data_IF_578051473048
#
_entry.id   IF_578051473048
#
_cell.length_a   1.000
_cell.length_b   1.000
_cell.length_c   1.000
_cell.angle_alpha   90.00
_cell.angle_beta   90.00
_cell.angle_gamma   90.00
#
_symmetry.space_group_name_H-M   'P 1'
#
loop_
_entity.id
_entity.type
_entity.pdbx_description
1 polymer ?
#
# COMPACT_ATOMS: atom_id res chain seq x y z
N UNK A 1 22.44 11.11 21.04
CA UNK A 1 22.01 11.91 19.98
C UNK A 1 20.61 11.09 20.03
N UNK A 2 19.92 12.02 19.80
CA UNK A 2 17.96 11.23 19.16
C UNK A 2 18.22 11.27 18.00
N UNK A 3 17.88 9.74 17.44
CA UNK A 3 18.14 9.13 16.01
C UNK A 3 16.89 9.41 15.18
N UNK A 4 16.98 10.26 14.07
CA UNK A 4 15.93 10.09 13.39
C UNK A 4 15.80 9.25 12.68
N UNK A 5 14.02 8.86 12.49
CA UNK A 5 13.73 8.19 11.77
C UNK A 5 12.96 8.25 10.54
N UNK A 6 12.72 7.24 9.36
CA UNK A 6 12.61 7.75 8.39
C UNK A 6 10.81 6.87 8.09
N UNK A 7 9.90 7.44 7.75
CA UNK A 7 8.86 6.61 7.76
C UNK A 7 8.08 7.25 6.41
N UNK A 8 7.73 5.67 5.80
CA UNK A 8 6.82 6.18 4.58
C UNK A 8 5.67 5.46 5.07
N UNK A 9 4.53 6.77 5.34
CA UNK A 9 3.16 6.21 5.95
C UNK A 9 2.63 6.46 5.19
N UNK A 10 2.20 4.35 4.11
CA UNK A 10 1.33 4.60 2.74
C UNK A 10 -0.14 4.26 3.29
N UNK A 11 -1.12 4.20 1.99
CA UNK A 11 -2.36 3.99 2.12
C UNK A 11 -2.81 2.43 2.98
N UNK A 12 -2.03 1.87 2.28
CA UNK A 12 -2.64 0.53 2.49
C UNK A 12 -1.23 -0.43 3.70
N UNK A 13 0.20 0.21 3.39
CA UNK A 13 0.70 -0.04 3.91
C UNK A 13 1.59 0.76 4.52
N UNK A 14 2.24 0.75 6.04
CA UNK A 14 3.24 1.98 6.04
C UNK A 14 4.66 0.96 6.70
N UNK A 15 6.08 1.69 6.59
CA UNK A 15 6.54 1.36 6.98
C UNK A 15 7.83 2.45 7.89
N UNK A 16 8.96 1.71 8.80
CA UNK A 16 9.80 2.81 9.60
C UNK A 16 11.70 2.23 8.85
N UNK A 17 12.04 3.10 8.71
CA UNK A 17 13.84 2.93 8.62
C UNK A 17 14.81 4.20 9.53
N UNK A 18 15.74 3.39 9.74
CA UNK A 18 16.58 3.87 10.31
C UNK A 18 18.18 4.16 9.72
N UNK A 19 18.94 4.69 9.87
CA UNK A 19 20.42 5.09 9.81
C UNK A 19 21.47 4.51 10.41
N UNK A 20 21.66 3.03 9.85
CA UNK A 20 22.74 2.30 10.90
C UNK A 20 24.21 2.04 10.17
N UNK A 21 24.85 2.33 10.38
CA UNK A 21 26.19 2.36 9.43
C UNK A 21 26.75 2.89 8.16
N UNK A 22 25.67 4.31 8.43
CA UNK A 22 25.99 4.91 6.77
C UNK A 22 24.56 3.85 5.86
N UNK A 23 23.99 3.08 6.01
CA UNK A 23 22.96 2.74 5.61
C UNK A 23 21.56 2.55 6.06
N UNK A 24 20.74 2.60 5.43
CA UNK A 24 19.06 2.87 5.29
C UNK A 24 18.64 1.17 5.85
N UNK A 25 18.44 1.42 6.95
CA UNK A 25 17.88 -0.37 7.71
C UNK A 25 15.99 0.04 8.08
N UNK A 26 15.64 -1.20 7.30
CA UNK A 26 14.05 -0.99 7.38
C UNK A 26 14.00 -1.64 8.91
N UNK A 27 13.11 -1.23 9.71
CA UNK A 27 12.77 -1.81 11.27
C UNK A 27 11.70 -3.09 11.05
N UNK A 28 11.63 -3.85 11.21
CA UNK A 28 10.17 -4.85 11.37
C UNK A 28 9.48 -4.53 13.00
N UNK A 29 8.37 -4.72 12.85
CA UNK A 29 7.59 -4.04 13.38
C UNK A 29 7.59 -5.24 15.11
N UNK A 30 6.25 -5.24 15.67
CA UNK A 30 6.62 -6.20 17.26
C UNK A 30 6.34 -7.35 16.40
N UNK A 31 5.48 -7.98 15.09
CA UNK A 31 5.24 -9.00 14.76
C UNK A 31 6.09 -9.70 13.79
N UNK A 32 7.65 -9.37 13.41
CA UNK A 32 8.34 -9.65 12.53
C UNK A 32 8.38 -9.21 11.27
N UNK A 33 7.23 -8.22 10.90
CA UNK A 33 7.16 -7.40 9.61
C UNK A 33 7.94 -6.24 9.36
N UNK A 34 8.57 -6.44 8.08
CA UNK A 34 9.12 -4.96 7.87
C UNK A 34 7.94 -4.04 7.25
N UNK A 35 6.41 -4.19 7.31
CA UNK A 35 5.85 -3.59 7.07
C UNK A 35 4.50 -3.80 7.90
N UNK A 36 3.72 -2.31 8.03
CA UNK A 36 2.63 -2.65 8.84
C UNK A 36 1.65 -1.83 8.60
N UNK A 37 0.44 -2.60 8.35
CA UNK A 37 -1.30 -2.06 7.71
C UNK A 37 -1.18 -0.93 8.27
N UNK A 38 -1.43 0.15 7.55
CA UNK A 38 -1.80 1.21 7.30
C UNK A 38 -3.90 1.36 8.10
N UNK A 39 -3.59 0.42 8.83
CA UNK A 39 -5.23 0.16 9.86
C UNK A 39 -5.14 0.03 11.19
N UNK A 40 -6.55 1.22 11.82
CA UNK A 40 -6.69 1.66 13.01
C UNK A 40 -7.91 0.48 13.26
N UNK A 41 -8.01 0.20 14.55
CA UNK A 41 -9.98 -0.37 14.79
C UNK A 41 -9.59 -0.12 16.15
N UNK A 42 -10.88 0.01 17.01
CA UNK A 42 -11.49 0.16 18.35
C UNK A 42 -12.20 -1.14 18.78
N UNK A 43 -11.58 -1.78 19.93
CA UNK A 43 -12.70 -2.87 20.21
C UNK A 43 -13.96 -1.83 20.98
N UNK A 44 -14.71 -3.06 21.22
CA UNK A 44 -15.81 -3.14 21.83
C UNK A 44 -15.42 -2.37 23.14
N UNK A 45 -14.98 -2.29 24.29
CA UNK A 45 -14.52 -2.21 25.46
C UNK A 45 -13.63 -0.83 24.85
N UNK A 46 -13.25 -0.26 23.43
CA UNK A 46 -12.95 1.45 23.40
C UNK A 46 -11.40 1.00 23.48
N UNK A 47 -10.48 -0.19 23.26
CA UNK A 47 -8.76 -0.49 22.98
C UNK A 47 -8.55 -0.10 21.82
N UNK A 48 -7.99 0.64 21.28
CA UNK A 48 -7.29 1.11 20.02
C UNK A 48 -6.20 -0.34 19.56
N UNK A 49 -6.27 -0.71 18.43
CA UNK A 49 -5.61 -1.98 17.83
C UNK A 49 -5.19 -1.13 16.49
N UNK A 50 -4.19 -1.34 16.36
CA UNK A 50 -3.07 -0.71 14.57
C UNK A 50 -2.66 -2.08 14.25
N UNK A 51 -2.50 -1.63 13.18
CA UNK A 51 -1.80 -2.31 12.07
C UNK A 51 -2.34 -4.00 11.87
N UNK A 52 -1.68 -5.29 12.13
CA UNK A 52 -2.08 -5.88 11.69
C UNK A 52 -3.26 -6.58 12.45
N UNK A 53 -3.40 -6.47 13.63
CA UNK A 53 -4.17 -7.11 14.70
C UNK A 53 -5.79 -6.26 14.27
N UNK A 54 -5.09 -5.13 14.12
CA UNK A 54 -6.67 -4.21 13.57
C UNK A 54 -6.97 -4.68 12.43
N UNK A 55 -6.38 -5.31 11.15
CA UNK A 55 -6.48 -5.84 10.33
C UNK A 55 -7.16 -7.10 10.29
N UNK A 56 -6.41 -7.96 10.88
CA UNK A 56 -7.03 -9.40 11.08
C UNK A 56 -8.68 -9.48 11.90
N UNK A 57 -8.96 -8.36 12.40
CA UNK A 57 -9.77 -8.14 13.56
C UNK A 57 -11.07 -7.43 12.32
N UNK A 58 -10.83 -7.33 11.36
CA UNK A 58 -11.60 -6.03 10.63
C UNK A 58 -13.10 -6.38 9.82
N UNK A 59 -12.74 -8.05 9.92
CA UNK A 59 -14.30 -8.65 9.72
C UNK A 59 -15.32 -8.46 10.37
N UNK A 60 -15.14 -8.89 11.49
CA UNK A 60 -16.09 -8.86 12.93
C UNK A 60 -16.15 -7.77 13.45
N UNK A 61 -15.82 -6.72 12.87
CA UNK A 61 -15.70 -5.92 13.98
C UNK A 61 -15.67 -4.59 12.77
N UNK A 62 -16.05 -4.29 11.55
CA UNK A 62 -15.70 -3.66 10.42
C UNK A 62 -16.31 -2.25 10.55
N UNK A 63 -17.04 -1.93 11.14
CA UNK A 63 -18.28 -0.43 11.82
C UNK A 63 -16.69 0.18 12.29
N UNK A 64 -16.13 -0.22 13.14
CA UNK A 64 -14.91 0.46 14.29
C UNK A 64 -13.30 -0.28 13.50
N UNK A 65 -13.39 -0.03 12.28
CA UNK A 65 -12.01 -0.59 11.60
C UNK A 65 -11.73 0.70 10.88
N UNK A 66 -10.76 1.30 10.42
CA UNK A 66 -10.71 2.68 9.67
C UNK A 66 -9.56 1.86 8.87
N UNK A 67 -9.64 2.26 7.78
CA UNK A 67 -8.65 1.74 6.75
C UNK A 67 -7.80 2.71 5.79
N UNK A 68 -6.99 2.95 4.27
CA UNK A 68 -6.95 4.04 3.72
C UNK A 68 -6.98 5.15 3.92
N UNK A 69 -6.85 5.67 5.59
CA UNK A 69 -7.63 7.10 5.62
C UNK A 69 -6.32 8.40 4.87
N UNK A 70 -5.13 7.56 4.97
CA UNK A 70 -4.62 8.67 3.63
C UNK A 70 -5.03 8.98 2.74
N UNK A 71 -5.83 8.65 1.76
CA UNK A 71 -6.76 9.22 0.87
C UNK A 71 -7.82 10.50 1.72
N UNK A 72 -8.05 10.96 2.74
CA UNK A 72 -9.02 12.11 3.39
C UNK A 72 -8.26 13.07 3.94
N UNK A 73 -6.52 12.72 4.05
CA UNK A 73 -5.61 13.89 4.52
C UNK A 73 -5.92 15.28 3.84
N UNK A 74 -6.46 16.26 4.69
CA UNK A 74 -6.53 17.66 4.30
C UNK A 74 -7.84 18.00 4.00
N UNK A 75 -8.71 17.05 4.01
CA UNK A 75 -9.92 17.43 4.10
C UNK A 75 -10.90 17.68 5.30
N UNK A 76 -12.09 18.08 5.08
CA UNK A 76 -13.06 18.14 6.33
C UNK A 76 -13.22 16.46 6.75
N UNK A 77 -13.04 15.43 6.31
CA UNK A 77 -13.86 13.96 6.86
C UNK A 77 -13.41 14.09 8.30
N UNK A 78 -14.51 13.04 8.75
CA UNK A 78 -14.42 12.35 10.07
C UNK A 78 -15.03 11.32 10.30
N UNK A 79 -14.03 10.38 11.05
CA UNK A 79 -13.97 9.26 11.80
C UNK A 79 -15.08 9.32 12.86
N UNK A 80 -16.55 8.44 13.04
CA UNK A 80 -17.07 8.89 14.14
C UNK A 80 -17.17 7.47 14.82
N UNK A 81 -16.40 7.13 16.12
CA UNK A 81 -16.63 5.59 16.82
C UNK A 81 -17.02 5.95 18.04
N UNK A 82 -18.27 6.00 18.58
CA UNK A 82 -18.87 5.60 19.66
C UNK A 82 -18.89 6.72 20.07
N UNK A 83 -19.53 7.51 19.53
CA UNK A 83 -19.89 9.34 19.98
C UNK A 83 -18.82 10.18 19.88
N UNK A 84 -17.14 9.51 19.55
CA UNK A 84 -16.16 10.52 19.38
C UNK A 84 -15.53 10.34 18.17
N UNK A 85 -15.85 11.54 17.65
CA UNK A 85 -14.87 12.17 15.64
C UNK A 85 -13.75 12.54 16.08
N UNK A 86 -12.85 11.61 14.95
CA UNK A 86 -11.33 11.59 14.65
C UNK A 86 -11.21 12.42 13.40
N UNK A 87 -10.27 13.28 13.21
CA UNK A 87 -9.57 13.68 11.74
C UNK A 87 -8.85 12.41 11.32
N UNK A 88 -8.58 12.64 9.70
CA UNK A 88 -7.62 12.07 9.16
C UNK A 88 -6.08 11.96 9.72
N UNK A 89 -6.14 13.20 10.19
CA UNK A 89 -4.72 13.49 10.70
C UNK A 89 -4.59 12.86 12.08
N UNK A 90 -5.66 12.77 12.88
CA UNK A 90 -5.52 11.83 14.41
C UNK A 90 -5.64 10.31 14.26
N UNK A 91 -6.23 9.71 12.73
CA UNK A 91 -6.36 8.59 12.96
C UNK A 91 -4.67 7.89 12.14
N UNK A 92 -4.19 8.86 11.37
CA UNK A 92 -3.36 8.79 10.88
C UNK A 92 -2.17 8.77 12.26
N UNK A 93 -1.64 9.87 12.89
CA UNK A 93 -0.63 9.75 14.05
C UNK A 93 -1.09 8.37 15.26
N UNK A 94 -2.13 7.82 14.89
CA UNK A 94 -2.30 6.44 15.98
C UNK A 94 -1.17 5.41 15.25
N UNK A 95 -1.23 5.49 13.47
CA UNK A 95 -0.24 4.85 12.80
C UNK A 95 1.42 4.93 12.98
N UNK A 96 1.37 6.09 13.16
CA UNK A 96 2.38 7.16 13.23
C UNK A 96 3.39 6.44 15.15
N UNK A 97 2.13 6.43 16.05
CA UNK A 97 2.42 6.00 16.79
C UNK A 97 3.26 4.76 17.17
N UNK A 98 2.34 3.86 16.42
CA UNK A 98 2.69 1.97 16.24
C UNK A 98 4.02 2.30 15.74
N UNK A 99 4.34 2.83 14.13
CA UNK A 99 5.65 2.75 13.78
C UNK A 99 6.62 3.37 14.89
N UNK A 100 6.24 4.95 15.66
CA UNK A 100 7.34 5.07 16.70
C UNK A 100 7.67 4.27 17.86
N UNK A 101 6.70 3.69 18.41
CA UNK A 101 7.17 2.82 19.53
C UNK A 101 7.55 1.00 18.51
N UNK A 102 7.48 0.93 17.43
CA UNK A 102 8.33 -0.29 17.42
C UNK A 102 10.15 0.32 16.85
N UNK A 103 10.10 1.40 16.31
CA UNK A 103 10.95 1.77 16.38
C UNK A 103 12.15 2.44 17.61
N UNK A 104 11.41 2.65 18.72
CA UNK A 104 11.98 2.67 20.34
C UNK A 104 12.30 1.32 20.63
N UNK A 105 11.37 0.61 20.54
CA UNK A 105 11.77 -0.52 20.95
C UNK A 105 13.08 -1.39 20.31
N UNK A 106 13.05 -1.48 19.31
CA UNK A 106 14.37 -1.52 17.80
C UNK A 106 15.71 -0.86 18.16
N UNK A 107 15.15 0.21 18.80
CA UNK A 107 16.79 0.95 19.01
C UNK A 107 17.22 0.80 20.70
N UNK A 108 16.11 0.73 21.43
CA UNK A 108 16.05 0.87 23.04
C UNK A 108 16.56 1.83 23.42
N UNK A 109 16.07 3.13 22.50
CA UNK A 109 16.08 4.78 23.02
C UNK A 109 14.68 5.64 22.82
N UNK A 110 14.41 6.82 23.30
CA UNK A 110 13.23 7.24 22.48
C UNK A 110 13.50 7.73 20.76
N UNK A 111 12.81 8.07 20.38
CA UNK A 111 12.52 8.33 19.04
C UNK A 111 11.39 9.77 19.34
N UNK A 112 12.17 10.87 18.71
CA UNK A 112 11.36 12.60 18.82
C UNK A 112 11.39 12.66 17.22
N UNK A 113 12.08 12.47 16.49
CA UNK A 113 12.66 12.82 15.11
C UNK A 113 12.19 12.12 14.25
N UNK A 114 11.32 12.73 12.92
CA UNK A 114 11.13 12.24 11.72
C UNK A 114 11.25 12.81 10.47
N UNK A 115 11.72 12.22 9.74
CA UNK A 115 11.35 12.29 7.92
C UNK A 115 9.98 11.76 7.35
N UNK A 116 9.26 12.23 6.86
CA UNK A 116 7.77 11.73 6.88
C UNK A 116 7.81 11.61 4.93
N UNK A 117 7.41 10.60 4.40
CA UNK A 117 7.04 10.64 2.78
C UNK A 117 5.50 11.09 2.41
N UNK A 118 5.17 11.44 1.75
CA UNK A 118 4.16 12.29 1.03
C UNK A 118 4.40 11.94 -0.64
N UNK A 119 2.98 11.67 -1.47
CA UNK A 119 2.46 11.79 -2.70
C UNK A 119 3.04 13.18 -3.34
N UNK A 120 3.73 13.11 -4.86
CA UNK A 120 4.36 13.95 -5.15
C UNK A 120 3.22 15.39 -5.41
N UNK A 121 2.00 14.63 -5.24
CA UNK A 121 0.64 15.52 -5.69
C UNK A 121 0.50 16.21 -4.94
N UNK A 122 0.88 15.97 -3.62
CA UNK A 122 -0.09 16.08 -2.62
C UNK A 122 -0.40 18.06 -2.20
N UNK A 123 -0.79 18.34 -2.11
CA UNK A 123 -1.37 19.60 -1.98
C UNK A 123 -0.37 19.98 -0.15
N UNK A 124 -0.29 21.31 -0.69
CA UNK A 124 0.18 22.18 0.88
C UNK A 124 -0.71 22.13 1.98
N UNK A 125 -2.21 21.70 1.97
CA UNK A 125 -3.25 20.84 2.48
C UNK A 125 -2.64 19.99 3.10
N UNK A 126 -2.56 18.74 2.66
CA UNK A 126 -2.62 17.42 3.04
C UNK A 126 -1.06 17.28 3.59
N UNK A 127 0.12 18.15 3.04
CA UNK A 127 1.56 18.05 3.45
C UNK A 127 1.86 18.17 4.73
N UNK A 128 0.67 19.26 5.14
CA UNK A 128 0.66 20.35 6.79
C UNK A 128 -0.19 19.40 7.21
N UNK A 129 -1.10 18.56 6.62
CA UNK A 129 -1.75 17.49 7.84
C UNK A 129 -1.03 16.92 7.79
N UNK A 130 -0.27 15.84 6.71
CA UNK A 130 0.46 14.96 7.52
C UNK A 130 1.85 15.37 8.05
N UNK A 131 2.36 16.49 8.38
CA UNK A 131 3.33 16.98 9.81
C UNK A 131 2.07 17.12 10.94
N UNK A 132 1.00 17.28 10.73
CA UNK A 132 0.16 17.80 11.95
C UNK A 132 -0.11 16.33 12.33
N UNK A 133 -0.38 15.36 12.04
CA UNK A 133 -0.15 13.74 12.38
C UNK A 133 0.83 13.26 12.79
N UNK A 134 1.97 13.63 12.92
CA UNK A 134 3.26 13.23 13.35
C UNK A 134 3.70 14.03 14.59
N UNK A 135 3.22 15.27 14.34
CA UNK A 135 2.96 15.99 15.99
C UNK A 135 2.69 15.30 16.63
N UNK A 136 1.22 15.06 16.38
CA UNK A 136 0.18 14.37 17.58
C UNK A 136 0.75 12.87 17.78
N UNK A 137 1.12 12.43 16.87
CA UNK A 137 1.90 11.33 17.35
C UNK A 137 3.28 11.52 18.25
N UNK A 138 3.86 12.87 18.74
CA UNK A 138 4.69 13.02 19.27
C UNK A 138 6.10 12.84 18.75
N UNK A 139 5.97 13.18 17.11
CA UNK A 139 7.11 13.60 16.58
C UNK A 139 7.34 15.01 16.03
N UNK A 140 8.98 15.58 16.31
CA UNK A 140 9.18 16.68 14.93
C UNK A 140 9.53 15.90 13.45
N UNK A 141 8.62 16.39 12.69
CA UNK A 141 8.80 16.33 11.58
C UNK A 141 9.62 17.52 10.99
N UNK A 142 11.25 16.97 10.68
CA UNK A 142 11.65 17.63 10.14
C UNK A 142 11.70 18.20 8.55
N UNK A 143 11.42 17.35 7.84
CA UNK A 143 10.85 17.27 6.50
C UNK A 143 9.78 16.16 5.72
N UNK A 144 9.05 17.12 5.13
CA UNK A 144 8.30 15.84 4.47
C UNK A 144 8.99 15.81 3.06
N UNK A 145 9.37 14.70 2.05
CA UNK A 145 9.48 13.90 1.02
C UNK A 145 8.86 13.54 0.07
N UNK A 146 8.99 14.00 -1.40
CA UNK A 146 8.36 13.40 -2.19
C UNK A 146 8.53 11.86 -2.06
N UNK A 147 7.39 11.07 -2.29
CA UNK A 147 7.67 9.34 -2.60
C UNK A 147 8.27 9.31 -3.85
N UNK A 148 8.63 9.47 -4.87
CA UNK A 148 9.32 9.32 -5.73
C UNK A 148 10.48 9.58 -5.65
N UNK A 149 10.77 11.23 -5.09
CA UNK A 149 12.00 11.71 -4.73
C UNK A 149 12.66 10.42 -3.41
N UNK A 150 11.86 10.15 -2.70
CA UNK A 150 12.21 9.28 -1.59
C UNK A 150 13.06 7.44 -2.50
N UNK A 151 12.19 7.12 -3.75
CA UNK A 151 12.20 5.89 -3.63
C UNK A 151 13.80 5.97 -5.08
N UNK A 152 13.75 7.20 -5.85
CA UNK A 152 15.07 7.46 -6.53
C UNK A 152 16.86 7.45 -5.29
N UNK A 153 16.14 8.10 -4.01
CA UNK A 153 17.46 8.09 -3.15
C UNK A 153 17.48 6.23 -2.74
N UNK A 154 16.71 6.13 -2.60
CA UNK A 154 17.11 4.14 -1.86
C UNK A 154 17.36 3.56 -3.14
N UNK A 155 16.89 3.63 -4.88
CA UNK A 155 17.74 3.12 -5.19
C UNK A 155 19.13 3.47 -6.31
N UNK A 156 19.76 4.72 -5.19
CA UNK A 156 20.74 5.64 -5.11
C UNK A 156 21.25 5.78 -6.58
N UNK A 157 20.10 6.24 -7.25
CA UNK A 157 20.11 7.00 -8.79
C UNK A 157 20.82 8.68 -8.63
N UNK A 158 20.79 9.06 -7.33
CA UNK A 158 21.15 10.53 -7.22
C UNK A 158 22.85 10.64 -7.58
N UNK A 159 23.37 9.37 -7.78
CA UNK A 159 24.80 9.29 -7.43
C UNK A 159 25.32 9.38 -8.93
N UNK A 160 24.23 9.28 -9.53
CA UNK A 160 24.69 9.01 -10.91
C UNK A 160 24.91 10.33 -11.69
N UNK A 161 25.49 10.01 -13.52
CA UNK A 161 25.25 11.39 -14.22
C UNK A 161 23.58 11.70 -14.55
N UNK A 162 23.62 13.02 -14.80
CA UNK A 162 22.58 13.34 -15.44
C UNK A 162 21.54 12.58 -16.00
N UNK A 163 20.41 12.29 -15.69
CA UNK A 163 19.18 11.12 -15.81
C UNK A 163 17.73 11.51 -16.17
N UNK A 164 17.15 11.38 -16.62
CA UNK A 164 15.74 10.66 -17.04
C UNK A 164 15.03 9.59 -16.22
N UNK A 165 13.98 9.82 -15.22
CA UNK A 165 13.58 8.59 -14.95
C UNK A 165 12.14 8.24 -13.91
N UNK A 166 11.61 7.48 -14.83
CA UNK A 166 10.04 6.98 -14.21
C UNK A 166 10.17 6.50 -12.76
N UNK A 167 9.80 6.68 -12.47
CA UNK A 167 8.51 5.93 -10.89
C UNK A 167 7.61 5.70 -11.25
N UNK A 168 7.45 4.10 -11.08
CA UNK A 168 5.76 3.74 -11.19
C UNK A 168 5.70 3.46 -9.75
N UNK A 169 4.80 3.33 -9.60
CA UNK A 169 4.84 3.11 -7.85
C UNK A 169 3.08 2.58 -8.21
N UNK A 170 3.04 1.22 -8.05
CA UNK A 170 1.42 0.43 -7.84
C UNK A 170 1.61 -0.03 -6.37
N UNK A 171 0.60 -0.11 -5.23
CA UNK A 171 1.00 0.31 -4.23
C UNK A 171 -0.78 -0.89 -3.65
N UNK A 172 -0.86 -0.78 -2.66
CA UNK A 172 -2.35 -1.77 -2.39
C UNK A 172 -3.58 -1.46 -2.48
N UNK A 173 -3.53 0.30 -3.04
CA UNK A 173 -4.63 1.16 -3.07
C UNK A 173 -4.38 1.81 -4.06
N UNK A 174 -3.18 2.73 -4.19
CA UNK A 174 -2.92 3.55 -5.56
C UNK A 174 -1.79 3.34 -6.50
N UNK A 175 -2.10 4.05 -7.42
CA UNK A 175 -1.32 3.98 -8.67
C UNK A 175 -0.74 5.66 -8.91
N UNK A 176 0.40 5.79 -8.70
CA UNK A 176 1.40 6.60 -8.42
C UNK A 176 2.61 6.75 -9.84
N UNK A 177 2.47 7.41 -11.26
CA UNK A 177 3.55 7.62 -11.95
C UNK A 177 4.35 8.77 -11.73
N UNK A 178 5.62 8.97 -11.63
CA UNK A 178 6.02 10.14 -11.47
C UNK A 178 7.70 10.28 -12.62
N UNK A 179 7.31 10.97 -13.53
CA UNK A 179 8.80 11.47 -13.99
C UNK A 179 9.79 12.57 -13.16
N UNK A 180 10.95 11.98 -13.20
CA UNK A 180 12.16 12.87 -12.63
C UNK A 180 13.40 12.96 -13.15
N UNK A 181 13.83 14.25 -13.14
CA UNK A 181 14.98 14.63 -13.31
C UNK A 181 15.72 14.71 -12.87
N UNK A 182 16.90 13.83 -12.71
CA UNK A 182 18.45 13.92 -12.11
C UNK A 182 19.28 14.40 -12.98
N UNK A 183 19.70 15.72 -11.84
CA UNK A 183 20.98 16.55 -12.20
C UNK A 183 21.77 17.15 -11.12
N UNK A 184 23.01 16.70 -11.57
CA UNK A 184 24.06 17.39 -10.54
C UNK A 184 23.34 16.84 -8.89
N UNK A 185 23.05 15.81 -8.61
CA UNK A 185 22.94 15.71 -7.56
C UNK A 185 21.39 16.13 -6.84
N UNK A 186 20.68 16.71 -7.93
CA UNK A 186 19.19 17.67 -7.51
C UNK A 186 18.35 16.43 -8.38
N UNK A 187 17.30 16.40 -7.63
CA UNK A 187 16.21 15.77 -7.99
C UNK A 187 15.06 16.08 -8.32
N UNK A 188 14.46 16.91 -9.20
CA UNK A 188 13.40 17.31 -10.07
C UNK A 188 12.02 17.22 -10.14
N UNK A 189 10.70 17.31 -9.89
CA UNK A 189 9.65 15.83 -10.32
C UNK A 189 9.29 17.12 -11.22
N UNK A 190 9.24 16.41 -12.82
CA UNK A 190 8.92 16.91 -13.78
C UNK A 190 7.36 16.51 -13.98
N UNK A 191 6.63 15.84 -14.16
CA UNK A 191 5.50 15.60 -14.00
C UNK A 191 5.36 14.00 -13.34
N UNK A 192 3.39 14.48 -12.66
CA UNK A 192 2.88 13.11 -12.09
C UNK A 192 1.88 12.72 -12.22
N UNK A 193 1.35 11.94 -12.73
CA UNK A 193 -0.21 11.20 -12.74
C UNK A 193 -0.59 10.14 -11.97
N UNK A 194 -1.56 9.43 -11.79
CA UNK A 194 -2.23 8.50 -11.36
C UNK A 194 -3.29 8.38 -10.94
N UNK A 195 -3.69 6.99 -10.31
CA UNK A 195 -5.21 6.87 -10.16
C UNK A 195 -5.46 6.39 -8.68
N UNK A 196 -5.81 7.10 -7.48
CA UNK A 196 -6.09 6.81 -6.42
C UNK A 196 -6.89 6.03 -5.85
N UNK A 197 -7.66 4.95 -7.15
CA UNK A 197 -8.57 3.87 -6.73
C UNK A 197 -8.07 2.40 -7.80
N UNK A 198 -7.21 2.63 -7.86
CA UNK A 198 -6.07 1.58 -8.06
C UNK A 198 -4.77 1.03 -7.88
N UNK A 199 -4.95 -0.55 -7.30
CA UNK A 199 -4.00 -0.76 -6.53
C UNK A 199 -3.90 -2.98 -6.70
N UNK A 200 -3.07 -2.71 -5.84
CA UNK A 200 -3.38 -4.39 -5.64
C UNK A 200 -4.73 -4.97 -5.06
N UNK A 201 -5.16 -4.31 -3.82
CA UNK A 201 -6.84 -4.70 -3.52
C UNK A 201 -7.65 -4.69 -4.75
N UNK A 202 -7.30 -3.66 -5.48
CA UNK A 202 -8.65 -3.92 -6.74
C UNK A 202 -8.00 -5.85 -8.06
N UNK A 203 -7.13 -5.96 -7.61
CA UNK A 203 -6.62 -7.58 -8.17
C UNK A 203 -7.40 -8.36 -7.37
N UNK A 204 -6.90 -8.12 -6.05
CA UNK A 204 -7.33 -9.34 -5.37
C UNK A 204 -9.05 -9.40 -4.85
N UNK A 205 -9.88 -8.39 -5.90
CA UNK A 205 -11.27 -8.36 -5.72
C UNK A 205 -11.50 -9.02 -7.49
N UNK A 206 -10.75 -9.44 -7.91
CA UNK A 206 -11.35 -9.82 -9.21
C UNK A 206 -11.07 -11.32 -8.86
N UNK A 207 -9.84 -11.57 -7.87
CA UNK A 207 -10.29 -13.25 -7.68
C UNK A 207 -10.79 -13.40 -7.06
N UNK A 208 -11.58 -12.93 -6.05
CA UNK A 208 -12.75 -12.89 -4.64
C UNK A 208 -13.76 -12.90 -5.71
N UNK A 209 -14.20 -11.92 -6.51
CA UNK A 209 -15.24 -12.50 -7.43
C UNK A 209 -15.06 -13.68 -8.35
N UNK A 210 -14.18 -14.18 -8.55
CA UNK A 210 -13.62 -15.22 -9.21
C UNK A 210 -14.34 -16.56 -8.55
N UNK A 211 -13.80 -16.53 -7.39
CA UNK A 211 -13.91 -17.44 -6.55
C UNK A 211 -15.40 -17.90 -5.95
N UNK A 212 -15.85 -16.27 -5.77
CA UNK A 212 -17.66 -16.62 -5.20
C UNK A 212 -18.17 -16.85 -6.61
N UNK A 213 -17.90 -16.75 -8.22
CA UNK A 213 -18.60 -17.57 -9.09
C UNK A 213 -18.26 -18.87 -8.98
N UNK A 214 -16.80 -19.44 -9.16
CA UNK A 214 -16.88 -20.89 -9.38
C UNK A 214 -17.55 -21.48 -8.07
N UNK A 215 -17.50 -21.03 -6.96
CA UNK A 215 -18.09 -21.83 -5.70
C UNK A 215 -19.64 -21.33 -5.72
N UNK A 216 -20.40 -20.91 -6.51
CA UNK A 216 -21.74 -20.77 -6.58
C UNK A 216 -22.01 -22.04 -8.07
N UNK A 217 -21.17 -21.83 -8.61
CA UNK A 217 -21.01 -22.90 -9.86
C UNK A 217 -20.81 -24.29 -9.94
N UNK A 218 -19.89 -24.57 -8.78
CA UNK A 218 -19.61 -25.57 -8.10
C UNK A 218 -20.39 -26.08 -6.96
N UNK A 219 -20.44 -25.72 -6.05
CA UNK A 219 -22.08 -26.16 -4.74
C UNK A 219 -22.77 -26.04 -4.74
N UNK A 220 -23.41 -24.68 -5.35
CA UNK A 220 -24.95 -23.59 -5.60
C UNK A 220 -24.83 -23.30 -4.41
N UNK A 221 -23.76 -22.47 -3.88
CA UNK A 221 -23.97 -21.52 -2.68
C UNK A 221 -23.36 -20.07 -3.18
N UNK A 222 -23.58 -19.40 -2.78
CA UNK A 222 -23.53 -17.45 -3.07
C UNK A 222 -22.26 -17.03 -1.54
N UNK A 223 -21.11 -17.40 -1.47
CA UNK A 223 -20.58 -16.66 -0.56
C UNK A 223 -20.70 -15.00 -0.14
N UNK A 224 -21.21 -14.14 -0.98
CA UNK A 224 -21.03 -12.77 -1.23
C UNK A 224 -21.97 -12.27 0.07
N UNK A 225 -22.64 -12.66 0.98
CA UNK A 225 -23.69 -12.57 2.04
C UNK A 225 -22.53 -13.12 3.09
N UNK A 226 -22.07 -13.65 3.22
CA UNK A 226 -21.25 -14.17 4.22
C UNK A 226 -19.92 -13.74 4.35
N UNK A 227 -20.02 -12.60 5.55
CA UNK A 227 -19.09 -11.51 6.06
C UNK A 227 -17.97 -12.55 6.23
N UNK A 228 -17.63 -13.41 6.69
CA UNK A 228 -16.67 -14.36 7.24
C UNK A 228 -15.65 -14.89 6.05
N UNK A 229 -16.84 -15.59 5.33
CA UNK A 229 -16.08 -16.12 4.01
C UNK A 229 -16.05 -15.15 3.53
N UNK A 230 -16.37 -14.21 2.97
CA UNK A 230 -15.85 -12.96 2.17
C UNK A 230 -14.42 -12.49 2.61
N UNK A 231 -14.42 -12.44 3.93
CA UNK A 231 -12.97 -12.31 3.98
C UNK A 231 -11.78 -12.93 4.17
N UNK A 232 -12.37 -14.38 4.40
CA UNK A 232 -11.44 -15.88 4.19
C UNK A 232 -10.92 -15.57 3.12
N UNK A 233 -11.57 -15.65 1.60
CA UNK A 233 -11.26 -14.69 0.32
C UNK A 233 -10.95 -13.83 0.53
N UNK A 234 -10.61 -12.96 0.75
CA UNK A 234 -10.29 -11.65 0.70
C UNK A 234 -8.25 -11.89 1.13
N UNK A 235 -8.34 -12.70 2.05
CA UNK A 235 -7.16 -12.69 2.68
C UNK A 235 -6.53 -13.68 1.70
N UNK A 236 -7.35 -15.18 1.01
CA UNK A 236 -6.66 -16.28 -0.02
C UNK A 236 -6.29 -15.65 -1.08
N UNK A 237 -6.72 -14.58 -1.40
CA UNK A 237 -6.73 -13.69 -2.86
C UNK A 237 -5.88 -13.23 -2.88
N UNK A 238 -5.41 -12.13 -1.73
CA UNK A 238 -4.19 -11.60 -1.20
C UNK A 238 -2.61 -12.20 -1.44
N UNK A 239 -3.04 -13.54 -0.82
CA UNK A 239 -1.95 -14.07 -0.87
C UNK A 239 -1.44 -14.83 -2.15
N UNK A 240 -2.86 -15.75 -3.01
CA UNK A 240 -2.83 -16.22 -4.39
C UNK A 240 -2.16 -14.98 -5.06
N UNK A 241 -2.37 -13.80 -5.39
CA UNK A 241 -1.77 -12.57 -5.98
C UNK A 241 -0.27 -12.74 -6.00
N UNK A 242 0.20 -12.99 -4.67
CA UNK A 242 1.75 -12.57 -4.31
C UNK A 242 2.32 -14.08 -4.40
N UNK A 243 1.70 -15.28 -4.17
CA UNK A 243 2.36 -16.18 -5.08
C UNK A 243 2.77 -16.26 -6.38
N UNK A 244 1.62 -15.78 -7.24
CA UNK A 244 1.47 -16.02 -8.66
C UNK A 244 2.70 -15.02 -9.35
N UNK A 245 3.25 -13.80 -8.71
CA UNK A 245 4.14 -13.32 -8.99
C UNK A 245 5.43 -14.00 -9.39
N UNK A 246 5.52 -14.92 -7.98
CA UNK A 246 6.86 -16.41 -8.18
C UNK A 246 6.76 -17.40 -8.90
N UNK A 247 5.45 -18.22 -8.84
CA UNK A 247 5.09 -19.41 -9.20
C UNK A 247 3.91 -19.35 -10.42
N UNK A 248 3.58 -20.27 -11.19
CA UNK A 248 2.58 -20.17 -12.24
C UNK A 248 1.19 -21.33 -11.70
N UNK A 249 1.31 -21.12 -10.79
CA UNK A 249 -0.14 -22.01 -9.87
C UNK A 249 -0.26 -21.43 -8.95
N UNK A 250 -1.04 -21.27 -8.13
CA UNK A 250 -1.74 -21.54 -7.04
C UNK A 250 -2.77 -21.66 -6.27
N UNK A 251 -2.53 -23.16 -5.32
CA UNK A 251 -4.17 -23.31 -5.06
C UNK A 251 -4.46 -22.59 -3.98
N UNK A 252 -5.87 -22.67 -3.55
CA UNK A 252 -6.70 -21.51 -2.67
C UNK A 252 -7.63 -22.41 -1.72
N UNK A 253 -6.67 -23.27 -0.93
CA UNK A 253 -7.67 -24.25 0.17
C UNK A 253 -8.63 -23.36 1.27
N UNK A 254 -9.74 -23.19 1.38
CA UNK A 254 -10.52 -22.79 2.39
C UNK A 254 -11.18 -24.17 3.27
N UNK A 255 -11.23 -24.45 3.91
CA UNK A 255 -11.89 -25.86 4.67
C UNK A 255 -12.93 -25.23 5.57
N UNK A 256 -14.08 -25.21 5.56
CA UNK A 256 -15.20 -25.33 6.14
C UNK A 256 -15.38 -23.62 5.83
N UNK A 257 -15.60 -23.58 4.61
CA UNK A 257 -15.54 -21.88 4.35
C UNK A 257 -17.01 -21.34 4.65
N UNK A 258 -18.47 -22.46 4.17
CA UNK A 258 -19.68 -22.12 4.65
C UNK A 258 -20.31 -23.23 4.74
N UNK A 259 -21.39 -23.53 5.06
CA UNK A 259 -22.09 -25.02 5.80
C UNK A 259 -23.58 -24.28 4.61
N UNK A 260 -24.22 -25.85 4.40
CA UNK A 260 -25.63 -25.69 4.29
C UNK A 260 -26.39 -27.14 4.52
N UNK A 261 -27.34 -27.21 4.21
CA UNK A 261 -28.48 -27.97 4.65
C UNK A 261 -28.22 -29.54 4.65
N UNK A 262 -26.83 -29.49 3.78
CA UNK A 262 -25.92 -31.04 3.07
C UNK A 262 -24.70 -31.09 4.00
N UNK A 263 -24.47 -30.04 5.39
CA UNK A 263 -23.05 -30.05 5.91
C UNK A 263 -22.24 -29.23 5.34
N UNK A 264 -20.83 -29.05 6.05
CA UNK A 264 -20.27 -28.32 5.19
C UNK A 264 -19.51 -28.40 3.86
N UNK A 265 -19.08 -27.35 3.26
CA UNK A 265 -18.76 -27.03 2.54
C UNK A 265 -17.08 -26.51 2.91
N UNK A 266 -16.60 -27.03 1.35
CA UNK A 266 -15.13 -26.82 1.18
C UNK A 266 -14.54 -26.11 0.33
N UNK A 267 -14.41 -25.05 -0.03
CA UNK A 267 -12.80 -24.37 -1.25
C UNK A 267 -12.09 -24.96 -1.30
N UNK A 268 -11.49 -26.11 -2.49
CA UNK A 268 -10.58 -25.92 -2.68
C UNK A 268 -10.70 -25.85 -4.62
N UNK A 269 -9.65 -25.05 -5.05
CA UNK A 269 -9.42 -24.32 -6.38
C UNK A 269 -8.15 -23.76 -6.35
N UNK A 270 -7.34 -24.63 -7.88
CA UNK A 270 -6.01 -23.84 -8.13
C UNK A 270 -6.62 -22.49 -9.39
N UNK A 271 -5.68 -21.75 -8.73
CA UNK A 271 -5.59 -20.50 -9.79
C UNK A 271 -4.44 -20.40 -10.62
N UNK A 272 -4.46 -20.42 -11.84
CA UNK A 272 -3.25 -19.99 -12.55
C UNK A 272 -2.86 -18.73 -12.82
N UNK A 273 -1.65 -18.33 -12.86
CA UNK A 273 -1.53 -17.20 -13.77
C UNK A 273 -1.83 -16.60 -14.89
N UNK A 274 -2.03 -17.45 -15.64
CA UNK A 274 -2.70 -17.50 -17.05
C UNK A 274 -4.24 -16.88 -16.60
N UNK A 275 -5.05 -17.37 -15.99
CA UNK A 275 -6.27 -17.40 -15.59
C UNK A 275 -6.38 -15.95 -14.36
N UNK A 276 -5.34 -15.80 -13.80
CA UNK A 276 -5.24 -14.23 -12.96
C UNK A 276 -4.52 -13.35 -14.01
N UNK A 277 -4.22 -13.05 -14.95
CA UNK A 277 -3.73 -12.39 -16.04
C UNK A 277 -4.84 -12.00 -16.81
N UNK A 278 -5.69 -13.06 -17.17
CA UNK A 278 -7.00 -12.93 -18.08
C UNK A 278 -8.14 -11.84 -17.12
N UNK A 279 -8.47 -12.78 -16.13
CA UNK A 279 -9.44 -11.52 -14.91
C UNK A 279 -8.55 -10.42 -14.54
N UNK A 280 -7.18 -9.83 -14.53
CA UNK A 280 -6.96 -8.77 -14.18
C UNK A 280 -6.20 -7.98 -15.62
N UNK A 281 -6.04 -8.01 -16.58
CA UNK A 281 -5.67 -7.18 -17.82
C UNK A 281 -6.12 -5.67 -17.99
N UNK A 282 -7.63 -6.13 -18.00
CA UNK A 282 -8.23 -4.46 -17.55
C UNK A 282 -7.58 -3.55 -16.82
N UNK A 283 -7.70 -4.33 -15.43
CA UNK A 283 -6.45 -3.35 -14.22
C UNK A 283 -4.58 -2.98 -14.81
N UNK A 284 -4.58 -3.51 -15.60
CA UNK A 284 -2.95 -3.36 -16.48
C UNK A 284 -3.11 -2.41 -16.77
N UNK A 285 -3.71 -2.45 -18.19
CA UNK A 285 -4.24 -1.38 -19.07
C UNK A 285 -4.17 -0.06 -18.79
N UNK A 286 -5.50 0.02 -17.53
CA UNK A 286 -5.90 1.19 -16.77
C UNK A 286 -4.58 1.93 -16.27
N UNK A 287 -3.23 1.38 -15.87
CA UNK A 287 -2.16 1.68 -15.16
C UNK A 287 -1.21 2.32 -16.76
N UNK A 288 -1.74 2.39 -17.75
CA UNK A 288 -0.86 3.24 -19.04
C UNK A 288 -1.60 4.27 -19.36
N UNK A 289 -2.76 4.77 -18.97
CA UNK A 289 -3.49 6.12 -19.12
C UNK A 289 -2.33 7.30 -18.01
N UNK A 290 -2.64 6.92 -17.23
CA UNK A 290 -1.24 7.47 -16.19
C UNK A 290 -0.19 7.67 -17.05
N UNK A 291 0.38 6.48 -16.90
CA UNK A 291 1.99 6.64 -17.97
C UNK A 291 2.29 7.49 -18.85
N UNK A 292 0.84 7.78 -20.16
CA UNK A 292 0.93 8.22 -20.99
C UNK A 292 1.09 9.38 -20.92
N UNK A 293 -0.10 10.02 -19.48
CA UNK A 293 0.02 11.19 -19.22
C UNK A 293 1.08 12.00 -18.68
N UNK A 294 1.80 11.30 -17.91
CA UNK A 294 3.10 11.70 -17.03
C UNK A 294 4.42 11.79 -18.40
N UNK A 295 4.45 10.70 -19.11
CA UNK A 295 5.07 11.09 -20.08
C UNK A 295 4.95 12.43 -20.90
N UNK A 296 4.05 12.58 -21.72
CA UNK A 296 3.53 14.10 -21.96
C UNK A 296 3.84 15.56 -21.44
N UNK A 297 3.19 14.94 -20.43
CA UNK A 297 3.00 16.17 -19.36
C UNK A 297 5.04 16.56 -19.34
N UNK A 298 5.55 15.66 -18.80
CA UNK A 298 6.78 16.10 -18.99
C UNK A 298 7.57 16.30 -20.40
N UNK A 299 6.66 16.21 -21.57
CA UNK A 299 7.51 16.86 -22.93
C UNK A 299 8.34 15.42 -23.56
N UNK A 300 8.26 14.38 -22.74
CA UNK A 300 9.40 13.71 -22.92
C UNK A 300 8.81 12.08 -23.86
N UNK A 301 9.24 11.73 -24.48
CA UNK A 301 9.57 9.83 -25.09
C UNK A 301 9.66 8.81 -24.15
N UNK A 302 9.10 7.32 -24.45
CA UNK A 302 9.92 6.48 -24.02
C UNK A 302 11.76 6.49 -23.83
N UNK A 303 11.77 6.73 -25.10
CA UNK A 303 13.19 6.12 -25.32
C UNK A 303 14.28 7.60 -25.04
N UNK A 304 13.42 8.42 -23.84
CA UNK A 304 14.61 9.80 -23.47
C UNK A 304 14.56 9.18 -21.79
N UNK A 305 13.89 8.16 -21.77
CA UNK A 305 14.26 7.63 -20.13
C UNK A 305 15.47 6.35 -19.97
N UNK A 306 15.94 6.62 -19.10
CA UNK A 306 17.26 6.10 -18.78
C UNK A 306 17.07 4.94 -18.16
N UNK A 307 16.32 5.10 -17.25
CA UNK A 307 15.54 3.81 -16.19
C UNK A 307 14.01 4.36 -15.51
N UNK A 308 13.17 3.37 -15.34
CA UNK A 308 12.30 2.86 -14.58
C UNK A 308 12.22 1.96 -13.46
N UNK A 309 11.99 2.76 -12.44
CA UNK A 309 11.92 2.02 -11.03
C UNK A 309 10.51 1.72 -10.93
N UNK A 310 10.07 0.61 -10.67
CA UNK A 310 9.28 -0.05 -9.59
C UNK A 310 9.22 -0.06 -8.34
N UNK A 311 8.16 0.32 -8.14
CA UNK A 311 7.85 0.53 -7.03
C UNK A 311 6.42 0.35 -6.51
N UNK A 312 6.47 -0.36 -5.35
CA UNK A 312 5.01 -1.22 -4.43
C UNK A 312 5.07 -2.03 -4.95
N UNK A 313 4.47 -3.05 -3.79
CA UNK A 313 3.99 -4.38 -3.89
C UNK A 313 3.67 -5.02 -5.17
N UNK A 314 2.74 -4.20 -5.54
CA UNK A 314 1.76 -4.98 -6.57
C UNK A 314 2.59 -4.66 -8.28
N UNK A 315 3.50 -3.93 -8.57
CA UNK A 315 4.47 -3.80 -9.49
C UNK A 315 5.03 -5.26 -9.38
N UNK A 316 5.50 -5.91 -8.70
CA UNK A 316 5.99 -7.26 -8.63
C UNK A 316 5.26 -8.31 -9.49
N UNK A 317 4.34 -7.90 -9.99
CA UNK A 317 2.84 -8.79 -11.18
C UNK A 317 3.57 -8.53 -12.29
N UNK A 318 3.83 -9.62 -13.04
CA UNK A 318 4.85 -9.82 -14.09
C UNK A 318 4.03 -9.48 -15.30
N UNK A 319 2.83 -9.37 -15.38
CA UNK A 319 1.75 -9.30 -16.43
C UNK A 319 1.78 -7.21 -16.30
N UNK A 320 2.50 -6.67 -15.00
CA UNK A 320 2.76 -5.19 -15.02
C UNK A 320 3.96 -5.15 -15.13
N UNK A 321 4.69 -5.77 -14.84
CA UNK A 321 6.02 -5.35 -15.44
C UNK A 321 6.34 -5.46 -17.18
N UNK A 322 5.68 -6.72 -17.79
CA UNK A 322 5.62 -6.19 -18.89
C UNK A 322 5.35 -5.08 -19.63
N UNK A 323 4.10 -5.17 -19.38
CA UNK A 323 3.39 -3.53 -19.90
C UNK A 323 4.35 -2.41 -19.95
N UNK A 324 4.93 -2.29 -18.46
CA UNK A 324 5.58 -1.42 -18.24
C UNK A 324 7.11 -1.61 -19.36
N UNK A 325 7.69 -2.47 -19.51
CA UNK A 325 8.99 -3.04 -20.56
C UNK A 325 8.34 -2.98 -22.02
N UNK A 326 7.24 -3.33 -22.46
CA UNK A 326 6.71 -3.04 -23.74
C UNK A 326 6.33 -1.65 -24.91
N UNK A 327 6.29 -0.76 -22.55
CA UNK A 327 6.38 0.36 -23.23
C UNK A 327 7.02 1.48 -23.52
N UNK A 328 8.30 1.42 -22.61
CA UNK A 328 9.85 1.57 -22.56
C UNK A 328 10.81 1.26 -23.35
#
# INVERSE_FOLDING_TARGET
>A
MSKVIGIDLGTTNSCVAVMEGGEAVVIPNAEGNRTTPSVVAFSKTGERMVGQVAKRQAITNPDRTISSIKREMGSDYKVTIDSKSYTPQEISAMILQKLKADAEAYLGSTVTEAVITVPAYFTDSQRQATKDAGRIAGLDVKRIINEPTAAALAYGVDKEQSQKIMVYDLGGGTFDVSILDIDDGVIEVLATAGNNRLGGDDFDECIMKWLVSEFKRTDGVDLSTDRVAMQRLKEAAEKAKIELSGVTTSNINLPYITADANGPKHLDVTLSRAKFNELTAHLVDATMGPVRQAMSDAGLKPSDLSKVLLVGGSSRIPAVQEAVKNFT
#
